data_IF_849662429897
#
_entry.id   IF_849662429897
#
_cell.length_a   1.000
_cell.length_b   1.000
_cell.length_c   1.000
_cell.angle_alpha   90.00
_cell.angle_beta   90.00
_cell.angle_gamma   90.00
#
_symmetry.space_group_name_H-M   'P 1'
#
loop_
_entity.id
_entity.type
_entity.pdbx_description
1 polymer ?
#
# COMPACT_ATOMS: atom_id res chain seq x y z
N UNK A 1 16.04 12.05 8.23
CA UNK A 1 14.74 13.16 7.94
C UNK A 1 13.74 12.41 7.03
N UNK A 2 12.66 11.48 6.95
CA UNK A 2 11.53 11.77 5.92
C UNK A 2 10.81 13.22 5.58
N UNK A 3 10.95 13.05 3.96
CA UNK A 3 10.00 14.15 3.68
C UNK A 3 9.12 13.87 2.65
N UNK A 4 8.06 14.82 2.03
CA UNK A 4 6.62 14.47 1.42
C UNK A 4 6.98 14.92 -0.27
N UNK A 5 7.92 14.37 -0.64
CA UNK A 5 8.18 14.92 -2.05
C UNK A 5 7.40 14.76 -3.27
N UNK A 6 6.42 14.55 -3.07
CA UNK A 6 5.37 14.37 -4.29
C UNK A 6 3.75 13.95 -3.13
N UNK A 7 3.00 14.70 -4.03
CA UNK A 7 1.31 14.64 -3.66
C UNK A 7 0.89 14.14 -5.47
N UNK A 8 0.35 13.09 -5.53
CA UNK A 8 0.06 12.96 -6.99
C UNK A 8 -1.41 12.37 -7.20
N UNK A 9 -1.85 12.74 -8.03
CA UNK A 9 -3.35 12.90 -8.60
C UNK A 9 -3.96 11.88 -9.96
N UNK A 10 -4.26 11.10 -9.74
CA UNK A 10 -5.05 10.55 -11.05
C UNK A 10 -6.02 11.27 -11.59
N UNK A 11 -6.33 11.01 -12.98
CA UNK A 11 -7.36 11.19 -13.74
C UNK A 11 -7.96 9.78 -14.32
N UNK A 12 -9.15 10.13 -14.71
CA UNK A 12 -9.96 8.71 -15.32
C UNK A 12 -9.20 8.48 -16.59
N UNK A 13 -8.65 7.33 -17.00
CA UNK A 13 -8.66 7.04 -18.36
C UNK A 13 -8.60 5.72 -18.44
N UNK A 14 -8.82 5.56 -19.81
CA UNK A 14 -9.21 4.02 -20.19
C UNK A 14 -7.69 3.36 -20.09
N UNK A 15 -7.52 2.21 -20.03
CA UNK A 15 -6.81 0.99 -19.72
C UNK A 15 -6.84 -0.31 -20.23
N UNK A 16 -6.18 -0.70 -21.05
CA UNK A 16 -6.79 -1.72 -22.06
C UNK A 16 -8.62 -2.06 -21.95
N UNK A 17 -8.96 -2.85 -21.49
CA UNK A 17 -10.78 -2.79 -21.06
C UNK A 17 -11.31 -1.64 -20.21
N UNK A 18 -10.50 -1.35 -19.22
CA UNK A 18 -11.33 -0.96 -18.11
C UNK A 18 -10.78 0.31 -17.82
N UNK A 19 -11.55 1.35 -17.23
CA UNK A 19 -10.96 3.14 -17.05
C UNK A 19 -10.34 2.98 -15.33
N UNK A 20 -9.16 3.52 -15.16
CA UNK A 20 -8.42 3.44 -13.80
C UNK A 20 -7.66 4.94 -13.88
N UNK A 21 -7.60 5.44 -12.45
CA UNK A 21 -6.95 6.62 -11.89
C UNK A 21 -5.84 6.11 -11.58
N UNK A 22 -4.80 4.93 -12.36
CA UNK A 22 -3.27 4.91 -11.70
C UNK A 22 -2.30 5.35 -12.47
N UNK A 23 -2.70 6.39 -14.14
CA UNK A 23 -2.16 7.66 -14.34
C UNK A 23 -1.87 8.60 -13.46
N UNK A 24 -1.21 8.65 -12.14
CA UNK A 24 -1.14 9.99 -11.08
C UNK A 24 -0.02 10.99 -11.50
N UNK A 25 -0.17 12.11 -11.26
CA UNK A 25 0.64 13.15 -11.77
C UNK A 25 1.44 14.01 -10.27
N UNK A 26 2.21 14.41 -10.44
CA UNK A 26 2.64 15.31 -8.81
C UNK A 26 1.70 16.56 -9.00
N UNK A 27 1.34 16.93 -8.16
CA UNK A 27 0.63 18.13 -8.64
C UNK A 27 1.34 19.45 -7.50
N UNK A 28 1.00 20.72 -7.41
CA UNK A 28 1.28 21.20 -7.04
C UNK A 28 0.55 22.54 -6.01
N UNK A 29 0.86 22.69 -5.30
CA UNK A 29 0.42 23.53 -4.26
C UNK A 29 -0.05 22.19 -2.85
N UNK A 30 -1.18 22.91 -2.22
CA UNK A 30 -1.98 22.36 -1.49
C UNK A 30 -2.94 21.68 -1.90
N UNK A 31 -2.89 20.17 -1.51
CA UNK A 31 -4.15 19.33 -1.55
C UNK A 31 -4.71 18.64 -0.44
N UNK A 32 -5.85 18.79 -0.53
CA UNK A 32 -6.87 18.28 0.57
C UNK A 32 -7.02 17.16 0.67
N UNK A 33 -7.00 16.72 1.87
CA UNK A 33 -7.10 15.23 2.39
C UNK A 33 -7.98 14.77 3.13
N UNK A 34 -9.12 13.88 2.85
CA UNK A 34 -10.28 13.34 3.53
C UNK A 34 -9.94 12.00 3.60
N UNK A 35 -11.31 11.61 4.85
CA UNK A 35 -11.28 10.36 5.18
C UNK A 35 -11.51 9.08 3.78
N UNK A 36 -11.35 9.67 3.13
CA UNK A 36 -11.30 8.41 1.70
C UNK A 36 -10.57 8.49 0.62
N UNK A 37 -9.47 9.85 1.09
CA UNK A 37 -8.26 10.05 0.01
C UNK A 37 -8.32 11.45 -0.54
N UNK A 38 -7.51 11.50 -1.07
CA UNK A 38 -7.06 13.39 -1.49
C UNK A 38 -8.31 13.54 -2.44
N UNK A 39 -9.07 14.99 -2.39
CA UNK A 39 -10.18 15.26 -3.01
C UNK A 39 -9.17 15.31 -4.52
N UNK A 40 -10.23 15.39 -5.43
CA UNK A 40 -10.41 15.18 -6.86
C UNK A 40 -9.28 14.10 -7.67
N UNK A 41 -8.73 12.70 -6.36
CA UNK A 41 -7.94 11.92 -6.66
C UNK A 41 -8.89 10.71 -7.30
N UNK A 42 -8.75 9.30 -8.47
CA UNK A 42 -9.60 8.93 -8.40
C UNK A 42 -9.34 7.53 -8.50
N UNK A 43 -10.00 6.84 -7.43
CA UNK A 43 -10.25 5.33 -8.04
C UNK A 43 -11.35 4.29 -8.74
N UNK A 44 -11.26 3.93 -9.52
CA UNK A 44 -12.15 3.80 -10.44
C UNK A 44 -12.66 2.43 -10.10
N UNK A 45 -11.88 1.71 -9.30
CA UNK A 45 -11.91 0.19 -9.08
C UNK A 45 -12.39 -0.24 -7.37
N UNK A 46 -13.04 0.59 -6.59
CA UNK A 46 -13.89 0.53 -5.19
C UNK A 46 -13.39 -0.61 -4.63
N UNK A 47 -14.14 -2.11 -5.48
CA UNK A 47 -14.33 -3.28 -5.02
C UNK A 47 -12.69 -3.49 -4.20
N UNK A 48 -11.32 -3.08 -5.52
CA UNK A 48 -10.71 -4.03 -4.89
C UNK A 48 -9.22 -2.32 -4.35
N UNK A 49 -9.81 -1.40 -4.47
CA UNK A 49 -8.83 -0.20 -4.16
C UNK A 49 -9.36 0.50 -3.79
N UNK A 50 -8.74 1.39 -2.94
CA UNK A 50 -9.55 2.74 -2.04
C UNK A 50 -10.76 2.06 -1.12
N UNK A 51 -11.57 3.31 -0.37
CA UNK A 51 -12.39 2.77 1.12
C UNK A 51 -11.48 3.60 2.23
N UNK A 52 -12.13 3.38 3.04
CA UNK A 52 -11.57 4.58 4.67
C UNK A 52 -10.37 3.83 4.71
N UNK A 53 -9.97 2.42 4.75
CA UNK A 53 -9.01 1.17 4.97
C UNK A 53 -7.60 1.68 4.21
N UNK A 54 -8.34 1.65 2.85
CA UNK A 54 -6.79 2.25 1.88
C UNK A 54 -7.18 3.17 1.10
N UNK A 55 -7.27 5.04 1.73
CA UNK A 55 -8.02 5.87 1.67
C UNK A 55 -6.49 6.41 0.83
N UNK A 56 -5.24 6.45 0.72
CA UNK A 56 -4.12 6.50 0.29
C UNK A 56 -3.32 5.05 0.14
N UNK A 57 -2.34 5.70 -0.98
CA UNK A 57 -1.53 4.97 -1.25
C UNK A 57 -0.14 5.55 -1.56
N UNK A 58 1.16 4.92 -0.53
CA UNK A 58 2.69 5.36 -0.36
C UNK A 58 3.45 4.67 -0.67
N UNK A 59 4.15 5.25 -1.15
CA UNK A 59 5.84 5.27 -2.10
C UNK A 59 6.74 5.66 -1.51
N UNK A 60 8.35 4.49 -1.21
CA UNK A 60 9.32 5.35 -0.63
C UNK A 60 10.11 5.60 -1.86
N UNK A 61 10.87 6.81 -1.68
CA UNK A 61 11.82 7.32 -2.85
C UNK A 61 13.03 6.31 -2.75
N UNK A 62 13.61 5.53 -1.75
CA UNK A 62 14.02 4.25 -2.28
C UNK A 62 13.88 3.19 -3.02
N UNK A 63 12.34 2.57 -2.71
CA UNK A 63 12.36 1.69 -3.69
C UNK A 63 11.86 2.34 -5.39
N UNK A 64 11.66 3.57 -5.47
CA UNK A 64 12.22 4.34 -6.93
C UNK A 64 13.25 4.18 -6.89
N UNK A 65 14.30 4.26 -6.82
CA UNK A 65 15.50 4.34 -7.25
C UNK A 65 16.28 3.19 -7.12
N UNK A 66 15.79 2.27 -6.34
CA UNK A 66 16.32 0.66 -6.57
C UNK A 66 15.27 -0.06 -8.31
N UNK A 67 13.92 0.94 -8.53
CA UNK A 67 13.57 0.42 -9.53
C UNK A 67 13.94 1.18 -10.58
N UNK A 68 14.27 2.47 -10.77
CA UNK A 68 15.16 3.38 -11.60
C UNK A 68 16.80 2.37 -12.01
N UNK A 69 17.11 1.95 -11.17
CA UNK A 69 18.27 1.42 -11.24
C UNK A 69 18.02 -0.42 -11.94
N UNK A 70 16.93 -0.69 -11.56
CA UNK A 70 16.55 -2.12 -11.87
C UNK A 70 15.97 -2.28 -13.48
N UNK A 71 15.74 -1.16 -13.74
CA UNK A 71 14.68 -1.10 -15.39
C UNK A 71 15.88 -0.23 -15.92
N UNK A 72 16.76 0.59 -15.63
CA UNK A 72 17.91 1.89 -16.10
C UNK A 72 16.99 2.49 -17.11
N UNK A 73 15.75 3.20 -16.19
CA UNK A 73 14.96 4.23 -16.80
C UNK A 73 14.72 5.38 -15.48
N UNK A 74 14.39 6.60 -16.00
CA UNK A 74 13.91 7.60 -14.57
C UNK A 74 12.22 7.38 -14.57
N UNK A 75 11.54 7.21 -13.86
CA UNK A 75 10.64 7.35 -12.82
C UNK A 75 10.30 8.72 -12.19
N UNK A 76 8.80 8.94 -12.70
CA UNK A 76 8.76 10.13 -12.05
C UNK A 76 7.85 9.51 -10.52
N UNK A 77 7.47 10.37 -9.26
CA UNK A 77 6.13 10.15 -8.56
C UNK A 77 4.73 9.62 -9.31
N UNK A 78 4.40 9.16 -8.90
CA UNK A 78 3.32 8.66 -9.26
C UNK A 78 2.92 7.50 -9.94
N UNK A 79 3.84 6.75 -10.62
CA UNK A 79 4.38 5.89 -11.70
C UNK A 79 4.09 4.59 -11.46
N UNK A 80 3.28 4.01 -9.94
CA UNK A 80 3.00 2.93 -9.28
C UNK A 80 1.79 3.34 -9.10
N UNK A 81 1.40 4.32 -9.02
CA UNK A 81 -0.22 4.75 -8.93
C UNK A 81 -0.34 5.25 -7.48
N UNK A 82 0.57 5.31 -6.77
CA UNK A 82 1.00 6.10 -5.60
C UNK A 82 0.42 7.86 -5.56
N UNK A 83 -0.07 8.01 -4.14
CA UNK A 83 -0.74 9.27 -4.26
C UNK A 83 0.51 9.89 -3.50
N UNK A 84 1.06 9.55 -2.36
CA UNK A 84 2.44 10.15 -1.82
C UNK A 84 3.70 9.22 -2.18
N UNK A 85 4.40 9.99 -2.15
CA UNK A 85 6.41 9.67 -2.65
C UNK A 85 6.82 10.48 -1.43
N UNK A 86 7.41 9.77 -0.45
CA UNK A 86 8.23 9.71 0.67
C UNK A 86 9.62 9.56 0.46
N UNK A 87 10.42 10.31 0.70
CA UNK A 87 11.94 10.47 1.02
C UNK A 87 12.30 9.71 1.82
N UNK A 88 13.62 8.88 1.33
CA UNK A 88 14.27 8.26 3.24
C UNK A 88 13.49 7.10 3.37
N UNK A 89 12.19 6.83 2.49
CA UNK A 89 11.48 5.66 3.20
C UNK A 89 11.69 4.59 2.34
N UNK A 90 11.54 3.50 2.41
CA UNK A 90 11.05 1.96 1.70
C UNK A 90 10.07 1.03 2.33
N UNK A 91 9.80 0.29 1.44
CA UNK A 91 8.63 -0.59 1.70
C UNK A 91 9.10 -1.52 2.71
N UNK A 92 10.32 -1.79 3.12
CA UNK A 92 11.32 -3.18 3.89
C UNK A 92 10.95 -2.65 5.38
N UNK A 93 10.81 -1.33 5.26
CA UNK A 93 11.16 -0.87 6.97
C UNK A 93 9.64 -0.44 7.70
N UNK A 94 9.01 -1.07 6.89
CA UNK A 94 7.22 -0.40 7.30
C UNK A 94 6.28 -1.49 8.27
N UNK A 95 5.87 -1.03 9.15
CA UNK A 95 5.16 -2.01 9.59
C UNK A 95 3.26 -1.68 9.70
N UNK A 96 2.33 -2.89 9.55
CA UNK A 96 1.20 -2.32 9.71
C UNK A 96 0.75 -1.82 11.61
N UNK A 97 0.32 -0.98 11.12
CA UNK A 97 -0.25 0.24 12.43
C UNK A 97 0.84 1.21 12.56
N UNK A 98 2.10 1.38 11.81
CA UNK A 98 2.89 2.43 11.56
C UNK A 98 2.30 3.49 11.50
N UNK A 99 2.57 4.85 11.91
CA UNK A 99 2.10 5.98 11.46
C UNK A 99 2.70 7.05 11.24
N UNK A 100 2.28 8.10 9.71
CA UNK A 100 2.83 8.96 9.51
C UNK A 100 2.21 10.12 9.60
N UNK A 101 3.03 11.18 10.25
CA UNK A 101 2.38 12.65 10.63
C UNK A 101 2.82 13.72 9.90
N UNK A 102 2.56 14.22 8.92
CA UNK A 102 2.90 15.06 7.66
C UNK A 102 2.64 16.70 8.74
N UNK A 103 3.26 17.41 8.42
CA UNK A 103 2.91 18.73 8.71
C UNK A 103 1.75 19.42 8.89
N UNK A 104 1.30 19.84 9.74
CA UNK A 104 -0.04 20.70 10.73
C UNK A 104 -1.00 19.42 10.58
N UNK A 105 -0.72 18.48 10.77
CA UNK A 105 -1.44 17.44 11.75
C UNK A 105 -2.35 15.95 11.00
N UNK A 106 -1.63 16.57 9.46
CA UNK A 106 -2.50 15.05 8.88
C UNK A 106 -1.74 13.74 9.54
N UNK A 107 -2.52 12.50 9.97
CA UNK A 107 -1.59 11.47 10.24
C UNK A 107 -2.43 10.59 9.45
N UNK A 108 -1.82 9.38 8.70
CA UNK A 108 -1.97 8.36 7.98
C UNK A 108 -1.31 7.14 8.77
N UNK A 109 -2.05 5.71 8.89
CA UNK A 109 -2.18 4.62 9.97
C UNK A 109 -1.45 3.66 8.63
N UNK A 110 -0.63 2.76 8.66
CA UNK A 110 -0.38 1.67 7.31
C UNK A 110 -1.50 0.88 8.23
N UNK A 111 -1.95 -0.26 7.03
CA UNK A 111 -3.25 -0.91 7.22
C UNK A 111 -3.08 -2.01 6.03
N UNK A 112 -2.42 -2.61 5.01
CA UNK A 112 -2.37 -3.25 3.71
C UNK A 112 -1.06 -2.69 3.06
N UNK A 113 -0.33 -3.53 2.23
CA UNK A 113 0.30 -3.73 1.49
C UNK A 113 -0.40 -3.33 0.03
N UNK A 114 -0.07 -3.11 -0.74
CA UNK A 114 -0.21 -2.83 -2.29
C UNK A 114 0.03 -4.30 -2.81
N UNK A 115 -1.45 -4.68 -3.26
CA UNK A 115 -0.83 -6.03 -4.21
C UNK A 115 -0.56 -5.86 -5.90
N UNK A 116 -0.22 -5.78 -6.52
CA UNK A 116 0.19 -5.46 -8.09
C UNK A 116 -1.19 -6.28 -9.07
N UNK A 117 -2.01 -5.47 -9.68
CA UNK A 117 -2.88 -6.14 -10.55
C UNK A 117 -2.34 -5.74 -12.49
N UNK A 118 -3.17 -6.10 -13.16
CA UNK A 118 -3.15 -6.44 -14.45
C UNK A 118 -3.19 -4.62 -15.18
N UNK A 119 -3.75 -3.55 -14.37
CA UNK A 119 -3.57 -2.61 -14.61
C UNK A 119 -2.13 -1.98 -14.13
N UNK A 120 -1.14 -2.76 -13.27
CA UNK A 120 -0.06 -1.91 -13.40
C UNK A 120 1.06 -2.29 -14.74
N UNK A 121 0.48 -3.45 -15.26
CA UNK A 121 0.93 -4.23 -16.14
C UNK A 121 0.99 -2.87 -17.56
N UNK A 122 -0.29 -2.80 -17.56
CA UNK A 122 -0.75 -2.04 -19.26
C UNK A 122 -0.52 -0.45 -18.80
N UNK A 123 -0.23 -0.17 -17.40
CA UNK A 123 0.73 1.25 -16.90
C UNK A 123 2.55 0.83 -17.19
N UNK A 124 2.78 0.30 -17.45
CA UNK A 124 4.26 0.36 -17.04
C UNK A 124 4.96 -0.37 -18.42
N UNK A 125 3.44 -0.75 -19.78
CA UNK A 125 3.54 -1.11 -21.02
C UNK A 125 4.59 -2.78 -21.32
N UNK A 126 4.15 -3.18 -19.91
CA UNK A 126 4.16 -4.58 -19.33
C UNK A 126 3.46 -5.76 -19.30
N UNK A 127 3.09 -6.39 -19.82
CA UNK A 127 2.06 -7.26 -18.73
C UNK A 127 2.50 -8.54 -17.99
N UNK A 128 3.59 -8.71 -17.77
CA UNK A 128 4.93 -9.48 -16.82
C UNK A 128 5.19 -8.42 -15.84
N UNK A 129 4.92 -7.14 -15.76
CA UNK A 129 5.42 -6.24 -14.64
C UNK A 129 5.33 -6.14 -13.39
N UNK A 130 3.72 -7.03 -13.24
CA UNK A 130 3.14 -7.44 -12.17
C UNK A 130 3.71 -8.55 -11.18
N UNK A 131 4.49 -9.36 -12.16
CA UNK A 131 5.35 -10.58 -11.61
C UNK A 131 6.56 -9.92 -10.86
N UNK A 132 7.23 -9.19 -11.62
CA UNK A 132 8.46 -8.48 -11.58
C UNK A 132 8.42 -7.76 -10.34
N UNK A 133 6.91 -7.30 -9.99
CA UNK A 133 7.10 -6.27 -9.21
C UNK A 133 6.55 -6.97 -7.54
N UNK A 134 6.06 -8.14 -7.89
CA UNK A 134 5.88 -8.81 -7.08
C UNK A 134 7.53 -9.38 -6.38
N UNK A 135 8.23 -10.35 -7.08
CA UNK A 135 9.50 -10.51 -6.59
C UNK A 135 10.73 -9.45 -6.21
N UNK A 136 10.31 -8.13 -6.81
CA UNK A 136 10.89 -7.27 -5.88
C UNK A 136 10.70 -7.09 -4.56
N UNK A 137 9.78 -7.25 -3.80
CA UNK A 137 8.87 -6.85 -2.52
C UNK A 137 8.95 -5.57 -2.01
N UNK A 138 8.66 -5.10 -2.74
CA UNK A 138 8.97 -3.10 -2.72
C UNK A 138 7.06 -2.93 -3.05
N UNK A 139 6.16 -3.10 -2.84
CA UNK A 139 4.60 -3.19 -2.90
C UNK A 139 4.45 -1.47 -2.87
N UNK A 140 5.16 -0.57 -1.67
CA UNK A 140 4.29 0.21 -0.90
C UNK A 140 3.71 -0.15 -0.35
N UNK A 141 2.67 0.65 0.45
CA UNK A 141 1.42 0.72 1.33
C UNK A 141 0.28 1.56 1.47
N UNK A 142 -1.04 0.91 1.78
CA UNK A 142 -2.12 1.87 1.82
C UNK A 142 -2.13 2.01 3.20
N UNK A 143 -2.84 3.20 3.40
CA UNK A 143 -3.17 3.77 4.88
C UNK A 143 -4.42 4.28 5.06
N UNK A 144 -4.96 4.40 5.66
CA UNK A 144 -5.96 5.06 6.57
C UNK A 144 -5.82 6.43 6.74
N UNK A 145 -6.80 7.48 6.84
CA UNK A 145 -6.71 8.54 7.24
C UNK A 145 -6.99 8.65 8.79
N UNK A 146 -6.16 8.71 9.88
CA UNK A 146 -6.48 8.88 10.87
C UNK A 146 -6.98 10.24 11.42
N UNK A 147 -6.08 11.09 10.37
CA UNK A 147 -6.65 13.19 10.93
C UNK A 147 -6.21 13.82 9.27
N UNK A 148 -7.51 14.03 8.78
CA UNK A 148 -7.78 14.94 7.83
C UNK A 148 -7.10 16.46 7.65
N UNK A 149 -6.56 16.71 6.53
CA UNK A 149 -5.98 17.83 6.45
C UNK A 149 -5.30 18.21 5.32
N UNK A 150 -4.08 19.18 5.20
CA UNK A 150 -3.74 19.57 3.91
C UNK A 150 -2.69 18.55 3.80
N UNK A 151 -1.94 18.57 2.42
CA UNK A 151 -0.97 17.52 2.02
C UNK A 151 -0.16 19.11 1.09
N UNK A 152 0.92 19.08 1.66
CA UNK A 152 2.32 19.70 0.53
C UNK A 152 3.19 19.42 0.31
N UNK A 153 3.62 19.33 -1.00
CA UNK A 153 4.75 18.51 -1.00
C UNK A 153 6.08 19.65 -0.47
N UNK A 154 6.94 18.88 -0.37
CA UNK A 154 8.47 19.18 0.64
C UNK A 154 8.11 19.75 2.40
N UNK A 155 6.94 19.07 2.72
CA UNK A 155 6.56 18.86 4.39
C UNK A 155 7.11 18.04 4.85
N UNK A 156 7.87 17.80 6.15
CA UNK A 156 8.56 17.49 7.05
C UNK A 156 7.46 16.28 7.47
N UNK A 157 8.08 14.91 7.83
CA UNK A 157 7.15 13.76 7.77
C UNK A 157 7.90 12.95 8.72
N UNK A 158 7.12 12.88 9.74
CA UNK A 158 7.40 12.03 11.15
C UNK A 158 7.12 10.54 11.24
N UNK A 159 8.00 10.03 10.96
CA UNK A 159 7.22 8.23 11.17
C UNK A 159 7.09 7.75 12.64
N UNK A 160 6.08 7.48 13.23
CA UNK A 160 5.70 6.52 14.68
C UNK A 160 5.43 5.35 14.39
N UNK A 161 6.71 4.19 14.82
CA UNK A 161 6.42 2.97 14.79
C UNK A 161 5.21 2.48 15.29
N UNK A 162 4.63 1.26 14.68
CA UNK A 162 3.40 0.82 15.70
C UNK A 162 4.29 -0.28 16.87
N UNK A 163 4.10 -0.20 18.06
CA UNK A 163 4.63 -0.54 19.34
C UNK A 163 4.03 -1.84 20.02
N UNK A 164 2.96 -2.24 19.27
CA UNK A 164 2.08 -3.63 19.91
C UNK A 164 2.74 -4.51 19.37
N UNK A 165 3.09 -5.68 20.04
CA UNK A 165 3.62 -7.01 19.90
C UNK A 165 2.55 -8.07 19.16
N UNK A 166 2.83 -9.03 18.37
CA UNK A 166 3.71 -8.97 17.75
C UNK A 166 2.86 -8.37 15.96
N UNK A 167 4.04 -7.59 16.01
CA UNK A 167 4.68 -7.06 14.77
C UNK A 167 4.22 -7.77 13.59
N UNK A 168 3.50 -7.01 12.76
CA UNK A 168 4.17 -7.72 11.59
C UNK A 168 4.53 -6.55 10.06
N UNK A 169 5.17 -6.60 9.23
CA UNK A 169 5.72 -6.05 8.45
C UNK A 169 4.64 -5.80 6.92
N UNK A 170 4.40 -4.76 6.47
CA UNK A 170 4.67 -4.75 4.93
C UNK A 170 4.66 -5.83 4.15
N UNK A 171 5.99 -5.86 4.23
CA UNK A 171 6.65 -6.97 3.35
C UNK A 171 6.13 -8.98 3.54
N UNK A 172 5.86 -9.12 5.16
CA UNK A 172 5.52 -10.44 5.41
C UNK A 172 4.16 -10.43 4.97
N UNK A 173 3.39 -9.35 5.41
CA UNK A 173 1.68 -9.30 5.00
C UNK A 173 1.62 -9.64 3.30
N UNK A 174 2.43 -8.63 2.86
CA UNK A 174 2.51 -8.84 0.82
C UNK A 174 2.97 -10.46 0.86
N UNK A 175 4.04 -10.77 1.29
CA UNK A 175 4.68 -12.56 1.33
C UNK A 175 3.00 -13.55 1.54
N UNK A 176 2.19 -13.09 2.66
CA UNK A 176 0.93 -13.96 2.64
C UNK A 176 0.03 -14.16 1.72
N UNK A 177 -0.02 -13.19 0.51
CA UNK A 177 -1.07 -12.94 -0.64
C UNK A 177 -0.52 -14.41 -1.49
N UNK A 178 0.44 -14.87 -1.64
CA UNK A 178 1.75 -16.23 -2.46
C UNK A 178 2.00 -17.05 -1.77
N UNK A 179 1.94 -17.19 -0.46
CA UNK A 179 2.28 -18.48 0.41
C UNK A 179 0.94 -19.12 0.31
N UNK A 180 1.45 -20.60 0.13
CA UNK A 180 0.80 -21.69 0.11
C UNK A 180 0.50 -22.10 1.55
N UNK A 181 1.17 -22.08 2.78
CA UNK A 181 0.94 -22.73 3.89
C UNK A 181 1.76 -21.94 5.01
N UNK A 182 1.19 -20.80 5.27
CA UNK A 182 1.42 -19.11 5.96
C UNK A 182 1.78 -20.17 7.48
N UNK A 183 2.36 -20.21 7.92
CA UNK A 183 2.37 -20.45 9.56
C UNK A 183 1.19 -19.38 10.71
N UNK A 184 0.74 -20.82 11.28
CA UNK A 184 -0.56 -19.86 12.30
C UNK A 184 -0.07 -18.81 13.06
N UNK A 185 1.20 -18.98 13.56
CA UNK A 185 1.82 -17.60 14.44
C UNK A 185 2.10 -16.30 13.59
N UNK A 186 2.10 -16.52 12.43
CA UNK A 186 2.00 -15.33 11.18
C UNK A 186 0.76 -14.79 11.01
N UNK A 187 -0.31 -15.61 10.98
CA UNK A 187 -1.96 -14.77 10.65
C UNK A 187 -2.12 -14.43 11.72
N UNK A 188 -1.95 -15.27 13.00
CA UNK A 188 -2.25 -14.73 14.35
C UNK A 188 -1.74 -12.96 14.73
N UNK A 189 -0.59 -12.97 14.04
CA UNK A 189 0.26 -11.73 14.18
C UNK A 189 -0.41 -10.82 13.23
N UNK A 190 -0.59 -11.16 12.25
CA UNK A 190 -1.73 -10.36 11.24
C UNK A 190 -2.57 -9.90 11.92
N UNK A 191 -3.50 -10.82 12.51
CA UNK A 191 -4.80 -10.43 12.74
C UNK A 191 -5.23 -9.28 14.38
N UNK A 192 -3.96 -9.35 14.69
CA UNK A 192 -3.63 -8.42 15.98
C UNK A 192 -3.21 -6.88 15.81
N UNK A 193 -2.90 -7.04 14.53
CA UNK A 193 -2.16 -5.19 13.99
C UNK A 193 -3.95 -4.95 13.22
N UNK A 194 -3.72 -3.14 13.27
CA UNK A 194 -5.09 -2.74 12.79
C UNK A 194 -5.19 -2.75 10.89
N UNK A 195 -5.38 -3.98 10.47
CA UNK A 195 -5.16 -4.33 9.02
C UNK A 195 -6.70 -3.44 8.47
N UNK A 196 -6.37 -3.00 7.48
CA UNK A 196 -7.54 -2.69 6.74
C UNK A 196 -8.88 -3.77 6.64
N UNK A 197 -9.81 -3.68 7.00
CA UNK A 197 -11.17 -4.59 7.16
C UNK A 197 -10.60 -5.86 5.61
N UNK A 198 -11.14 -5.80 4.41
CA UNK A 198 -10.31 -6.53 3.29
C UNK A 198 -9.78 -7.22 3.54
N UNK A 199 -8.15 -7.24 4.37
CA UNK A 199 -7.31 -8.15 4.43
C UNK A 199 -7.27 -8.80 6.08
N UNK A 200 -8.42 -8.36 7.05
CA UNK A 200 -8.57 -8.67 8.20
C UNK A 200 -9.70 -10.46 7.50
N UNK A 201 -10.33 -9.83 7.00
CA UNK A 201 -11.49 -11.14 5.97
C UNK A 201 -10.63 -11.94 5.48
N UNK A 202 -9.59 -11.35 4.82
CA UNK A 202 -9.07 -12.70 3.97
C UNK A 202 -8.10 -13.50 4.78
N UNK A 203 -7.49 -13.15 6.10
CA UNK A 203 -6.56 -13.16 6.58
C UNK A 203 -7.73 -14.57 7.76
N UNK A 204 -8.64 -13.83 8.36
CA UNK A 204 -9.77 -14.81 9.35
C UNK A 204 -10.06 -16.50 8.04
N UNK A 205 -10.68 -15.99 6.65
CA UNK A 205 -10.67 -16.94 5.59
C UNK A 205 -9.35 -17.93 5.70
N UNK A 206 -8.47 -17.63 5.69
CA UNK A 206 -7.10 -18.70 5.58
C UNK A 206 -6.89 -19.20 6.41
N UNK A 207 -7.25 -18.59 8.09
CA UNK A 207 -7.15 -19.03 9.56
C UNK A 207 -7.84 -20.50 9.59
N UNK A 208 -9.53 -20.23 9.44
CA UNK A 208 -10.31 -20.66 9.71
C UNK A 208 -10.17 -21.91 8.84
N UNK A 209 -9.41 -22.03 7.52
CA UNK A 209 -9.69 -23.50 6.69
C UNK A 209 -8.21 -24.32 7.27
N UNK A 210 -6.86 -23.71 7.55
CA UNK A 210 -5.83 -24.19 8.48
C UNK A 210 -6.72 -25.06 9.38
N UNK A 211 -7.64 -24.25 10.76
CA UNK A 211 -8.08 -25.26 12.06
C UNK A 211 -8.93 -26.23 11.43
N UNK A 212 -10.19 -25.80 10.61
CA UNK A 212 -10.69 -26.46 10.11
C UNK A 212 -10.62 -28.00 9.14
N UNK A 213 -9.43 -27.81 8.42
CA UNK A 213 -9.10 -29.09 7.98
C UNK A 213 -7.90 -30.26 8.85
N UNK A 214 -7.16 -29.54 10.20
CA UNK A 214 -6.99 -29.98 10.92
C UNK A 214 -7.47 -30.41 11.79
N UNK A 215 -9.04 -30.28 11.80
CA UNK A 215 -9.84 -30.82 12.85
C UNK A 215 -10.69 -32.65 11.92
N UNK A 216 -10.29 -32.29 10.66
CA UNK A 216 -11.07 -33.94 9.78
C UNK A 216 -9.40 -35.20 9.83
N UNK A 217 -8.18 -34.81 10.40
CA UNK A 217 -7.08 -36.10 10.38
C UNK A 217 -6.91 -36.60 11.63
N UNK A 218 -7.97 -35.58 12.69
CA UNK A 218 -7.81 -36.66 13.62
C UNK A 218 -8.89 -37.87 14.04
N UNK A 219 -10.03 -38.24 13.17
CA UNK A 219 -10.56 -39.37 13.21
C UNK A 219 -10.92 -40.08 12.45
N UNK A 220 -9.69 -41.17 12.55
CA UNK A 220 -9.89 -42.82 12.15
C UNK A 220 -9.01 -43.36 12.77
#
# INVERSE_FOLDING_TARGET
MLTLTSVNIGTERVVGKSVSGIYKRPMHGAQELSKTGIVGDVVSDSRHHGGPDQAVYVYGAKDYQWWQSELNIELEPGTFGDNLTISGLSSRDVHIGDQFVIVDDVVLEVTAPRIPCATLGERMGDKHFPVLFRKSERPGFYCRVIREGELVANSEVIHIPYEREPRISVIDLFRLYYDQGPALATLEAALRAPLAMRERVRITSILDRLIGTGRTTIGN
#
